data_IF_081475719073
#
_entry.id   IF_081475719073
#
_cell.length_a   1.000
_cell.length_b   1.000
_cell.length_c   1.000
_cell.angle_alpha   90.00
_cell.angle_beta   90.00
_cell.angle_gamma   90.00
#
_symmetry.space_group_name_H-M   'P 1'
#
loop_
_entity.id
_entity.type
_entity.pdbx_description
1 polymer ?
#
# COMPACT_ATOMS: atom_id res chain seq x y z
N UNK A 1 -22.47 8.25 -5.91
CA UNK A 1 -21.83 7.62 -4.87
C UNK A 1 -21.09 8.54 -3.93
N UNK A 2 -21.76 9.60 -3.44
CA UNK A 2 -21.54 10.98 -3.28
C UNK A 2 -21.16 10.89 -1.40
N UNK A 3 -21.70 10.08 -1.01
CA UNK A 3 -21.44 9.97 0.46
C UNK A 3 -20.59 9.15 1.12
N UNK A 4 -19.95 8.74 0.39
CA UNK A 4 -18.03 8.29 1.02
C UNK A 4 -17.02 9.16 0.48
N UNK A 5 -16.93 9.86 1.68
CA UNK A 5 -15.63 10.65 2.04
C UNK A 5 -14.39 10.25 0.89
N UNK A 6 -13.81 10.64 -0.05
CA UNK A 6 -13.15 10.25 -0.52
C UNK A 6 -11.47 10.56 -0.26
N UNK A 7 -10.41 9.97 -0.23
CA UNK A 7 -9.18 10.51 0.37
C UNK A 7 -8.04 10.76 -0.38
N UNK A 8 -7.13 11.75 -0.48
CA UNK A 8 -6.56 12.07 -1.64
C UNK A 8 -5.05 10.96 -1.47
N UNK A 9 -4.65 10.68 -2.36
CA UNK A 9 -3.27 9.81 -2.81
C UNK A 9 -2.14 10.37 -2.05
N UNK A 10 -1.06 10.10 -0.93
CA UNK A 10 -0.65 10.68 -0.20
C UNK A 10 0.78 11.21 -1.01
N UNK A 11 1.34 10.28 -2.22
CA UNK A 11 2.51 10.44 -3.11
C UNK A 11 1.88 10.88 -4.62
N UNK A 12 2.43 12.31 -4.65
CA UNK A 12 2.37 12.74 -6.63
C UNK A 12 2.83 11.05 -7.16
N UNK A 13 4.30 11.05 -6.86
CA UNK A 13 4.81 9.87 -7.93
C UNK A 13 5.48 8.67 -7.05
N UNK A 14 5.51 7.80 -7.68
CA UNK A 14 6.38 6.52 -6.98
C UNK A 14 7.29 6.93 -6.39
N UNK A 15 7.96 7.83 -7.05
CA UNK A 15 9.49 7.99 -5.90
C UNK A 15 9.68 8.55 -4.73
N UNK A 16 8.54 8.95 -4.19
CA UNK A 16 8.38 9.78 -2.75
C UNK A 16 7.74 8.69 -2.49
N UNK A 17 7.08 7.27 -2.43
CA UNK A 17 6.59 6.50 -1.56
C UNK A 17 7.84 5.49 -1.57
N UNK A 18 9.15 5.64 -2.43
CA UNK A 18 10.66 4.64 -2.28
C UNK A 18 11.08 4.30 -1.19
N UNK A 19 12.25 3.25 -0.52
CA UNK A 19 12.95 3.35 0.23
C UNK A 19 13.91 3.70 -0.81
N UNK A 20 15.10 4.86 0.40
CA UNK A 20 16.95 5.12 -0.18
C UNK A 20 17.29 3.70 -0.37
N UNK A 21 17.50 2.76 -1.13
CA UNK A 21 17.96 1.75 -1.35
C UNK A 21 19.59 1.90 -2.76
N UNK A 22 20.34 1.49 -2.23
CA UNK A 22 21.48 1.69 -3.32
C UNK A 22 21.25 1.24 -4.73
N UNK A 23 22.16 1.15 -5.52
CA UNK A 23 22.06 1.17 -6.80
C UNK A 23 22.92 0.02 -6.69
N UNK A 24 23.59 -0.46 -5.78
CA UNK A 24 24.74 -1.97 -5.59
C UNK A 24 23.91 -2.89 -4.71
N UNK A 25 22.56 -2.94 -4.16
CA UNK A 25 22.00 -3.19 -3.82
C UNK A 25 21.83 -4.42 -3.94
N UNK A 26 22.02 -6.08 -3.66
CA UNK A 26 21.35 -7.11 -4.11
C UNK A 26 20.49 -7.78 -4.65
N UNK A 27 18.72 -6.72 -4.04
CA UNK A 27 17.37 -6.61 -4.84
C UNK A 27 17.58 -6.24 -6.27
N UNK A 28 18.38 -5.58 -6.93
CA UNK A 28 18.53 -5.13 -7.88
C UNK A 28 18.83 -6.41 -9.12
N UNK A 29 18.39 -6.83 -9.75
CA UNK A 29 18.52 -8.27 -10.69
C UNK A 29 17.99 -7.68 -12.11
N UNK A 30 18.55 -8.32 -13.07
CA UNK A 30 18.00 -8.67 -14.43
C UNK A 30 17.17 -8.87 -14.80
N UNK A 31 16.48 -10.11 -14.23
CA UNK A 31 15.41 -11.21 -14.68
C UNK A 31 15.29 -11.57 -15.82
N UNK A 32 16.74 -11.99 -16.56
CA UNK A 32 16.26 -11.91 -18.10
C UNK A 32 15.58 -12.95 -19.08
N UNK A 33 15.21 -13.94 -17.71
CA UNK A 33 13.76 -15.39 -17.70
C UNK A 33 12.54 -14.74 -18.23
N UNK A 34 12.65 -13.22 -17.39
CA UNK A 34 11.12 -12.72 -17.85
C UNK A 34 10.90 -11.80 -19.22
N UNK A 35 11.92 -11.47 -19.01
CA UNK A 35 12.57 -10.45 -21.15
C UNK A 35 12.21 -11.35 -22.15
N UNK A 36 12.98 -12.76 -22.22
CA UNK A 36 12.88 -13.63 -22.50
C UNK A 36 11.30 -14.28 -22.97
N UNK A 37 11.01 -14.62 -21.72
CA UNK A 37 9.23 -14.76 -21.53
C UNK A 37 8.15 -13.94 -22.12
N UNK A 38 8.78 -12.46 -22.23
CA UNK A 38 7.79 -11.44 -22.77
C UNK A 38 7.89 -11.95 -24.13
N UNK A 39 8.82 -11.70 -24.99
CA UNK A 39 9.29 -12.26 -26.47
C UNK A 39 8.20 -13.44 -26.93
N UNK A 40 8.39 -14.52 -25.98
CA UNK A 40 8.13 -15.39 -26.46
C UNK A 40 7.10 -15.65 -26.74
N UNK A 41 6.32 -15.06 -25.41
CA UNK A 41 4.78 -14.38 -25.03
C UNK A 41 3.74 -13.35 -26.20
N UNK A 42 5.12 -12.87 -26.46
CA UNK A 42 4.59 -11.98 -27.83
C UNK A 42 4.10 -12.75 -28.99
N UNK A 43 5.33 -13.36 -29.49
CA UNK A 43 5.31 -14.17 -30.49
C UNK A 43 4.50 -15.34 -30.60
N UNK A 44 3.73 -15.54 -29.22
CA UNK A 44 2.73 -16.59 -29.56
C UNK A 44 1.40 -15.62 -29.11
N UNK A 45 1.24 -14.49 -29.72
CA UNK A 45 0.18 -13.83 -29.14
C UNK A 45 -0.30 -13.72 -28.07
N UNK A 46 0.03 -13.88 -26.72
CA UNK A 46 -0.54 -13.93 -25.65
C UNK A 46 0.27 -12.39 -25.57
N UNK A 47 -1.00 -11.88 -24.37
CA UNK A 47 -1.25 -10.20 -23.95
C UNK A 47 -0.43 -10.43 -22.24
N UNK A 48 0.52 -11.17 -22.06
CA UNK A 48 0.73 -11.16 -20.71
C UNK A 48 2.44 -10.17 -20.46
N UNK A 49 1.87 -8.69 -20.70
CA UNK A 49 2.77 -7.22 -20.84
C UNK A 49 3.81 -7.75 -19.61
N UNK A 50 4.96 -7.15 -19.51
CA UNK A 50 6.09 -6.76 -18.11
C UNK A 50 5.03 -5.16 -18.03
N UNK A 51 5.41 -5.51 -15.93
CA UNK A 51 4.94 -4.28 -15.58
C UNK A 51 6.05 -3.74 -15.32
N UNK A 52 6.55 -2.94 -15.75
CA UNK A 52 7.79 -1.62 -15.25
C UNK A 52 7.59 -0.63 -15.08
N UNK A 53 7.75 0.29 -13.67
CA UNK A 53 7.90 1.15 -13.37
C UNK A 53 8.93 2.08 -13.01
N UNK A 54 8.52 3.46 -12.85
CA UNK A 54 9.82 4.29 -12.56
C UNK A 54 9.49 5.05 -11.68
N UNK A 55 10.75 5.92 -11.01
CA UNK A 55 10.19 6.89 -9.80
C UNK A 55 8.99 8.04 -10.18
N UNK A 56 9.22 7.99 -11.75
CA UNK A 56 8.49 9.58 -12.13
C UNK A 56 7.36 9.04 -12.23
N UNK A 57 6.75 7.85 -12.01
CA UNK A 57 5.58 7.47 -12.53
C UNK A 57 4.38 8.05 -11.22
N UNK A 58 3.40 8.46 -11.78
CA UNK A 58 2.12 8.39 -10.85
C UNK A 58 1.19 7.52 -10.68
N UNK A 59 1.55 6.43 -11.35
CA UNK A 59 0.35 5.45 -11.23
C UNK A 59 1.26 3.94 -11.43
N UNK A 60 0.61 2.96 -10.26
CA UNK A 60 1.33 2.14 -10.43
C UNK A 60 0.05 0.92 -10.66
N UNK A 61 0.34 -0.42 -11.01
CA UNK A 61 -1.03 -1.26 -11.43
C UNK A 61 -0.71 -2.32 -10.24
N UNK A 62 -1.93 -2.88 -10.21
CA UNK A 62 -2.23 -3.87 -8.90
C UNK A 62 -1.53 -4.75 -8.53
N UNK A 63 -0.77 -4.28 -6.91
CA UNK A 63 0.47 -5.18 -6.34
C UNK A 63 -0.55 -6.45 -5.63
N UNK A 64 -0.14 -7.85 -6.48
CA UNK A 64 -1.25 -8.58 -6.30
C UNK A 64 -0.62 -9.81 -5.00
N UNK A 65 -1.85 -10.42 -4.28
CA UNK A 65 -0.89 -11.39 -3.27
C UNK A 65 -0.02 -12.06 -3.63
N UNK A 66 0.73 -12.75 -4.55
CA UNK A 66 1.95 -13.38 -4.77
C UNK A 66 3.61 -12.78 -5.06
N UNK A 67 3.27 -11.79 -5.15
CA UNK A 67 4.05 -10.57 -5.41
C UNK A 67 5.83 -11.00 -5.42
N UNK A 68 6.00 -11.72 -4.26
CA UNK A 68 7.26 -11.99 -3.89
C UNK A 68 7.96 -12.67 -4.36
N UNK A 69 6.98 -13.52 -5.41
CA UNK A 69 7.39 -14.48 -6.47
C UNK A 69 8.02 -13.68 -7.64
N UNK A 70 8.13 -12.59 -7.80
CA UNK A 70 8.00 -12.15 -9.14
C UNK A 70 7.60 -13.01 -10.40
N UNK A 71 6.23 -12.05 -10.46
CA UNK A 71 6.17 -12.28 -11.33
C UNK A 71 5.66 -10.96 -12.50
N UNK A 72 5.50 -11.43 -14.01
CA UNK A 72 5.67 -10.80 -15.16
C UNK A 72 4.76 -9.46 -15.63
N UNK A 73 3.69 -9.94 -15.14
CA UNK A 73 2.30 -8.79 -14.61
C UNK A 73 2.40 -7.80 -13.57
N UNK A 74 3.12 -8.50 -12.42
CA UNK A 74 3.09 -7.25 -11.14
C UNK A 74 4.67 -6.70 -11.28
N UNK A 75 3.71 -5.42 -11.23
CA UNK A 75 4.87 -4.20 -11.01
C UNK A 75 6.44 -4.39 -10.68
N UNK A 76 7.19 -4.07 -11.28
CA UNK A 76 8.63 -3.49 -10.55
C UNK A 76 9.27 -2.49 -10.83
N UNK A 77 9.98 -2.32 -10.49
CA UNK A 77 10.87 -0.79 -10.52
C UNK A 77 11.79 -1.42 -10.99
N UNK A 78 12.08 -0.79 -12.57
CA UNK A 78 13.40 -0.66 -13.18
C UNK A 78 14.16 0.64 -13.33
N UNK A 79 15.42 0.66 -13.28
CA UNK A 79 16.50 1.66 -13.81
C UNK A 79 16.78 1.81 -15.35
N UNK A 80 17.71 2.56 -15.46
CA UNK A 80 18.67 2.95 -16.83
C UNK A 80 18.74 1.93 -17.11
N UNK A 81 19.68 1.11 -16.71
CA UNK A 81 20.79 -0.13 -16.84
C UNK A 81 19.75 -0.94 -17.14
N UNK A 82 18.44 -1.46 -16.92
CA UNK A 82 17.57 -2.62 -17.18
C UNK A 82 17.81 -3.45 -15.75
N UNK A 83 18.30 -3.03 -14.60
CA UNK A 83 18.15 -3.76 -13.67
C UNK A 83 16.32 -3.62 -13.25
N UNK A 84 15.93 -4.62 -12.43
CA UNK A 84 14.97 -4.61 -11.83
C UNK A 84 14.84 -4.99 -10.20
N UNK A 85 13.81 -4.33 -9.61
CA UNK A 85 13.32 -4.90 -8.09
C UNK A 85 11.98 -4.85 -7.57
N UNK A 86 11.66 -5.64 -6.85
CA UNK A 86 10.47 -5.77 -6.42
C UNK A 86 10.39 -4.63 -5.23
N UNK A 87 9.26 -4.13 -5.10
CA UNK A 87 9.40 -3.31 -3.70
C UNK A 87 9.23 -3.90 -2.50
N UNK A 88 9.85 -3.19 -1.32
CA UNK A 88 9.85 -3.41 -0.21
C UNK A 88 8.25 -4.25 0.29
N UNK A 89 7.94 -4.36 0.97
CA UNK A 89 6.93 -3.98 2.52
C UNK A 89 6.80 -2.99 2.64
N UNK A 90 7.17 -2.15 3.56
CA UNK A 90 6.87 -0.87 3.45
C UNK A 90 6.61 0.09 2.24
N UNK A 91 7.67 0.08 1.02
CA UNK A 91 7.09 0.59 0.09
C UNK A 91 5.75 0.27 -0.20
N UNK A 92 5.71 -1.40 -0.29
CA UNK A 92 3.93 -1.60 -0.75
C UNK A 92 3.19 -1.01 0.16
N UNK A 93 3.18 -0.85 1.41
CA UNK A 93 2.01 -0.14 2.17
C UNK A 93 2.16 1.19 2.12
N UNK A 94 2.94 2.32 1.55
CA UNK A 94 3.22 3.40 1.04
C UNK A 94 2.61 3.39 0.18
N UNK A 95 2.74 2.63 -1.06
CA UNK A 95 1.65 2.84 -2.38
C UNK A 95 0.33 3.21 -2.12
N UNK A 96 0.41 2.15 -0.92
CA UNK A 96 -1.36 1.48 -0.76
C UNK A 96 -2.03 2.36 0.48
N UNK A 97 -1.18 3.76 0.63
CA UNK A 97 -1.42 4.87 1.97
C UNK A 97 -1.53 3.46 3.57
N UNK A 98 -1.36 2.71 3.69
CA UNK A 98 -1.65 1.70 4.35
C UNK A 98 -0.23 2.10 5.65
N UNK A 99 -0.18 2.44 7.10
CA UNK A 99 0.85 2.61 7.74
C UNK A 99 1.74 1.57 7.80
N UNK A 100 3.28 1.88 7.89
CA UNK A 100 3.93 0.70 7.55
C UNK A 100 3.93 -0.08 8.62
N UNK A 101 3.36 0.54 10.23
CA UNK A 101 3.70 -0.46 11.56
C UNK A 101 2.86 -1.67 10.95
N UNK A 102 1.72 -1.58 10.24
CA UNK A 102 0.41 -3.03 10.26
C UNK A 102 1.60 -3.60 9.54
N UNK A 103 2.94 -3.91 8.96
CA UNK A 103 3.94 -4.75 7.94
C UNK A 103 5.14 -5.39 9.06
N UNK A 104 5.37 -4.26 9.60
CA UNK A 104 6.66 -3.82 9.89
C UNK A 104 7.04 -5.25 10.71
N UNK A 105 8.08 -5.65 11.00
CA UNK A 105 8.61 -7.10 11.50
C UNK A 105 8.17 -8.58 11.08
N UNK A 106 7.23 -8.41 9.74
CA UNK A 106 6.88 -9.71 9.22
C UNK A 106 7.75 -9.68 8.04
N UNK A 107 7.86 -11.61 7.82
CA UNK A 107 8.88 -11.82 6.38
C UNK A 107 8.18 -11.06 5.49
N UNK A 108 9.16 -10.84 4.23
CA UNK A 108 8.51 -9.84 3.20
C UNK A 108 7.26 -10.93 2.43
N UNK A 109 7.46 -12.07 2.05
CA UNK A 109 6.63 -13.12 1.69
C UNK A 109 5.23 -12.81 2.16
N UNK A 110 5.30 -13.10 3.63
CA UNK A 110 3.68 -13.00 4.41
C UNK A 110 3.14 -11.35 4.64
N UNK A 111 3.91 -10.60 4.32
CA UNK A 111 3.63 -8.75 4.29
C UNK A 111 3.18 -8.97 2.74
N UNK A 112 4.11 -9.07 1.73
CA UNK A 112 3.20 -9.30 0.57
C UNK A 112 1.81 -9.87 0.27
N UNK A 113 1.85 -11.11 1.36
CA UNK A 113 0.35 -11.21 0.85
C UNK A 113 -0.44 -11.00 1.31
N UNK A 114 -0.42 -10.26 2.63
CA UNK A 114 -1.47 -9.60 3.88
C UNK A 114 -1.82 -8.33 2.55
N UNK A 115 -0.63 -6.94 2.22
CA UNK A 115 -0.66 -6.32 1.21
C UNK A 115 -1.11 -6.71 0.25
N UNK A 116 -1.36 -7.50 -0.15
CA UNK A 116 -1.91 -8.32 -1.86
C UNK A 116 -3.55 -8.22 -1.55
N UNK A 117 -3.90 -8.34 -0.75
CA UNK A 117 -5.37 -8.95 -0.29
C UNK A 117 -5.64 -7.92 0.27
N UNK A 118 -5.04 -7.02 0.65
CA UNK A 118 -5.31 -5.41 1.17
C UNK A 118 -6.69 -4.69 -0.12
N UNK A 119 -7.15 -3.57 0.53
CA UNK A 119 -7.77 -2.23 -0.23
C UNK A 119 -7.14 -1.42 -0.01
N UNK A 120 -7.15 -0.41 -1.03
CA UNK A 120 -6.52 1.30 -0.53
C UNK A 120 -7.15 1.83 1.00
N UNK A 121 -6.18 2.04 1.61
CA UNK A 121 -6.26 2.75 3.31
C UNK A 121 -7.24 3.67 3.07
N UNK A 122 -6.96 4.58 2.12
CA UNK A 122 -8.02 5.85 2.11
C UNK A 122 -9.80 5.36 1.60
N UNK A 123 -9.71 4.33 0.67
CA UNK A 123 -10.65 4.24 0.63
C UNK A 123 -11.78 3.44 1.78
N UNK A 124 -10.39 2.27 2.46
CA UNK A 124 -11.30 1.66 3.61
C UNK A 124 -11.48 2.83 4.50
N UNK A 125 -10.79 3.89 4.95
CA UNK A 125 -11.15 5.29 5.67
C UNK A 125 -12.41 5.99 5.18
N UNK A 126 -12.68 6.23 4.01
CA UNK A 126 -14.27 7.09 3.49
C UNK A 126 -15.49 6.15 3.95
N UNK A 127 -15.15 4.77 3.68
CA UNK A 127 -16.13 3.74 4.18
C UNK A 127 -16.32 4.06 5.82
N UNK A 128 -15.58 3.90 5.99
CA UNK A 128 -15.68 3.81 8.01
C UNK A 128 -16.44 4.86 8.25
N UNK A 129 -15.29 6.01 7.89
CA UNK A 129 -16.05 7.64 8.30
C UNK A 129 -17.85 7.89 7.92
N UNK A 130 -18.21 7.54 6.56
CA UNK A 130 -19.35 7.25 6.08
C UNK A 130 -20.11 6.61 6.65
N UNK A 131 -20.15 5.04 7.53
CA UNK A 131 -20.75 4.59 8.61
C UNK A 131 -20.63 5.40 9.92
N UNK A 132 -19.83 5.91 10.40
CA UNK A 132 -19.76 6.63 11.54
C UNK A 132 -20.94 7.70 11.62
N UNK A 133 -21.17 8.97 10.21
CA UNK A 133 -21.49 9.55 10.59
C UNK A 133 -23.19 8.74 10.38
N UNK A 134 -23.32 8.42 9.62
CA UNK A 134 -24.64 7.46 9.34
C UNK A 134 -25.46 7.14 10.50
N UNK A 135 -24.39 5.84 11.17
CA UNK A 135 -25.15 5.06 12.13
C UNK A 135 -25.28 5.87 13.56
N UNK A 136 -23.91 7.08 13.97
CA UNK A 136 -24.02 7.45 14.95
C UNK A 136 -24.05 8.84 14.99
N UNK A 137 -24.56 9.44 13.43
CA UNK A 137 -24.75 11.22 13.71
C UNK A 137 -23.19 11.49 14.06
N UNK A 138 -22.23 11.09 13.97
CA UNK A 138 -21.09 11.54 14.00
C UNK A 138 -20.27 13.07 12.87
N UNK A 139 -20.02 13.91 13.54
CA UNK A 139 -19.64 15.20 12.43
C UNK A 139 -18.88 14.20 11.52
N UNK A 140 -18.20 14.82 10.07
CA UNK A 140 -17.14 14.32 9.46
C UNK A 140 -15.68 14.89 9.72
N UNK A 141 -14.96 14.07 9.38
CA UNK A 141 -13.60 13.94 10.02
C UNK A 141 -13.05 15.43 9.42
N UNK A 142 -12.55 15.90 10.26
CA UNK A 142 -11.95 17.52 10.13
C UNK A 142 -12.99 18.55 10.30
N UNK A 143 -14.34 18.02 10.20
CA UNK A 143 -15.16 18.98 11.06
C UNK A 143 -15.88 19.05 11.92
N UNK A 144 -14.94 18.73 13.34
CA UNK A 144 -14.95 18.49 14.80
C UNK A 144 -15.03 20.24 15.07
N UNK A 145 -16.42 21.11 15.53
CA UNK A 145 -16.44 22.05 16.38
C UNK A 145 -15.63 21.81 17.41
N UNK A 146 -14.51 22.93 17.68
CA UNK A 146 -13.83 22.64 19.17
C UNK A 146 -14.58 22.66 20.10
N UNK A 147 -14.70 22.09 21.18
CA UNK A 147 -15.39 21.80 22.10
C UNK A 147 -16.65 20.77 22.10
N UNK A 148 -16.88 20.23 21.19
CA UNK A 148 -18.31 19.64 21.01
C UNK A 148 -17.86 18.39 21.89
N UNK A 149 -17.99 17.84 23.05
CA UNK A 149 -17.63 17.25 23.90
C UNK A 149 -18.82 15.59 23.40
N UNK A 150 -18.05 14.58 23.25
CA UNK A 150 -18.37 13.34 22.95
C UNK A 150 -19.43 12.90 23.71
N UNK A 151 -20.70 12.59 23.43
CA UNK A 151 -21.57 12.33 24.54
C UNK A 151 -21.92 10.59 24.32
N UNK A 152 -22.50 9.85 25.55
CA UNK A 152 -22.74 8.56 25.79
C UNK A 152 -21.57 7.82 24.99
N UNK A 153 -21.34 6.09 24.95
CA UNK A 153 -20.95 5.20 24.87
C UNK A 153 -19.44 5.44 23.56
N UNK A 154 -19.49 6.82 23.14
CA UNK A 154 -18.38 6.99 22.38
C UNK A 154 -17.31 7.90 23.22
N UNK A 155 -17.88 8.40 24.43
CA UNK A 155 -16.63 8.66 25.26
C UNK A 155 -16.05 7.57 25.82
N UNK A 156 -17.06 6.89 25.96
CA UNK A 156 -16.06 5.32 26.79
C UNK A 156 -15.49 4.46 25.35
N UNK A 157 -16.13 4.08 24.25
CA UNK A 157 -14.72 4.03 23.08
C UNK A 157 -13.40 4.71 23.04
N UNK A 158 -13.72 6.04 22.98
CA UNK A 158 -12.28 6.75 22.93
C UNK A 158 -11.57 6.95 24.21
N UNK A 159 -12.28 6.46 25.50
CA UNK A 159 -11.27 6.28 26.51
C UNK A 159 -10.94 5.02 26.71
N UNK A 160 -11.15 3.95 25.62
CA UNK A 160 -10.43 2.24 25.54
C UNK A 160 -8.85 2.81 24.62
N UNK A 161 -8.05 1.95 25.40
CA UNK A 161 -6.72 2.45 24.88
C UNK A 161 -6.83 0.57 23.57
N UNK A 162 -7.43 1.57 22.62
CA UNK A 162 -7.69 0.20 21.10
C UNK A 162 -6.36 -0.02 20.46
N UNK A 163 -5.29 0.83 20.89
CA UNK A 163 -3.49 1.12 20.25
C UNK A 163 -3.27 0.43 21.39
N UNK A 164 -3.34 -0.03 22.45
CA UNK A 164 -2.48 -0.24 23.26
C UNK A 164 -1.17 0.62 23.24
N UNK A 165 -1.20 1.41 23.93
CA UNK A 165 0.27 2.42 24.79
C UNK A 165 0.91 1.77 25.84
N UNK A 166 0.61 0.22 25.90
CA UNK A 166 1.52 -0.82 26.62
C UNK A 166 2.77 -0.75 26.16
N UNK A 167 3.95 -0.70 26.36
CA UNK A 167 5.42 -0.98 25.99
C UNK A 167 5.32 -2.41 25.88
N UNK A 168 5.82 -3.30 25.73
CA UNK A 168 6.02 -4.35 25.14
C UNK A 168 7.18 -4.48 26.21
N UNK A 169 6.57 -5.51 27.38
CA UNK A 169 7.21 -6.39 28.11
C UNK A 169 9.01 -7.18 27.41
N UNK A 170 10.03 -6.47 28.17
CA UNK A 170 10.74 -7.31 28.11
C UNK A 170 11.15 -8.66 28.04
N UNK A 171 11.75 -9.00 27.40
CA UNK A 171 12.07 -10.45 27.22
C UNK A 171 13.43 -10.81 27.70
#
# INVERSE_FOLDING_TARGET
MDQVPTYPKQFETLGHALEAISDDDSRWKAYDYLVDKAKRDAAAGKNFKPNLVKPEDEHVGGISRGYARVRQTDPRLVRGDGLQRLFTPEEHARIKGIPEYLVRGFPASIAHEALGQSILYGHAKGIGEALAVQLLGLPKLGQCEPGRQLAGPLAEFAAMDLFGTSTPKPI
#
